data_IF_519889178785
#
_entry.id   IF_519889178785
#
_cell.length_a   1.000
_cell.length_b   1.000
_cell.length_c   1.000
_cell.angle_alpha   90.00
_cell.angle_beta   90.00
_cell.angle_gamma   90.00
#
_symmetry.space_group_name_H-M   'P 1'
#
loop_
_entity.id
_entity.type
_entity.pdbx_description
1 polymer ?
#
# COMPACT_ATOMS: atom_id res chain seq x y z
N UNK A 1 14.13 15.20 3.64
CA UNK A 1 14.49 14.05 2.97
C UNK A 1 13.66 13.25 4.51
N UNK A 2 13.27 12.27 4.29
CA UNK A 2 12.15 11.31 5.32
C UNK A 2 13.40 10.54 6.15
N UNK A 3 13.05 10.48 7.54
CA UNK A 3 14.01 9.53 8.19
C UNK A 3 13.95 7.71 7.68
N UNK A 4 14.63 7.71 7.80
CA UNK A 4 14.91 6.06 7.65
C UNK A 4 13.60 5.35 8.18
N UNK A 5 13.72 5.46 9.59
CA UNK A 5 12.35 5.03 10.22
C UNK A 5 10.92 5.45 10.04
N UNK A 6 10.82 6.28 9.34
CA UNK A 6 9.73 7.18 8.67
C UNK A 6 9.49 6.20 7.74
N UNK A 7 10.53 6.13 6.76
CA UNK A 7 10.15 5.71 5.29
C UNK A 7 9.17 3.85 5.60
N UNK A 8 10.44 3.16 6.59
CA UNK A 8 10.01 1.64 7.35
C UNK A 8 8.58 1.79 7.62
N UNK A 9 8.31 2.42 9.01
CA UNK A 9 6.93 2.49 8.92
C UNK A 9 5.63 2.39 8.39
N UNK A 10 6.19 4.00 7.23
CA UNK A 10 5.27 4.16 6.22
C UNK A 10 4.94 2.64 5.47
N UNK A 11 6.05 2.00 4.88
CA UNK A 11 5.67 0.85 4.28
C UNK A 11 5.08 -0.41 4.85
N UNK A 12 5.31 -0.22 6.02
CA UNK A 12 4.46 -1.50 6.85
C UNK A 12 3.19 -1.11 6.62
N UNK A 13 2.68 0.46 7.29
CA UNK A 13 1.13 0.91 6.92
C UNK A 13 0.38 0.64 5.80
N UNK A 14 1.36 1.09 4.56
CA UNK A 14 0.98 1.03 3.08
C UNK A 14 0.98 -0.28 3.01
N UNK A 15 1.31 -1.37 3.28
CA UNK A 15 1.45 -2.84 3.36
C UNK A 15 0.24 -3.29 3.95
N UNK A 16 0.07 -2.73 5.01
CA UNK A 16 -1.64 -3.47 5.42
C UNK A 16 -2.63 -2.61 5.41
N UNK A 17 -2.30 -1.66 4.67
CA UNK A 17 -3.76 -0.90 4.20
C UNK A 17 -4.19 -1.40 2.72
N UNK A 18 -2.79 -1.62 1.79
CA UNK A 18 -3.05 -2.70 0.64
C UNK A 18 -3.78 -4.02 1.20
N UNK A 19 -3.69 -4.53 1.85
CA UNK A 19 -3.81 -6.16 2.30
C UNK A 19 -5.36 -5.96 2.92
N UNK A 20 -5.73 -5.27 3.48
CA UNK A 20 -7.31 -4.43 4.06
C UNK A 20 -7.86 -4.81 3.13
N UNK A 21 -7.73 -3.78 1.84
CA UNK A 21 -8.62 -2.84 0.87
C UNK A 21 -8.70 -4.12 0.05
N UNK A 22 -7.74 -5.09 -0.37
CA UNK A 22 -7.67 -6.10 -1.31
C UNK A 22 -8.91 -7.32 -0.80
N UNK A 23 -8.47 -7.48 0.17
CA UNK A 23 -9.24 -8.60 1.78
C UNK A 23 -11.11 -7.99 0.86
N UNK A 24 -10.98 -6.32 1.24
CA UNK A 24 -12.10 -6.08 1.60
C UNK A 24 -12.94 -5.54 0.22
N UNK A 25 -11.98 -5.82 -1.11
CA UNK A 25 -12.16 -5.66 -2.91
C UNK A 25 -12.50 -7.38 -2.89
N UNK A 26 -11.99 -8.11 -2.68
CA UNK A 26 -12.82 -9.36 -3.01
C UNK A 26 -14.17 -9.59 -2.55
N UNK A 27 -14.27 -9.94 -0.93
CA UNK A 27 -15.27 -9.67 0.13
C UNK A 27 -16.21 -9.40 -0.53
N UNK A 28 -16.31 -8.06 -1.46
CA UNK A 28 -17.59 -7.17 -1.31
C UNK A 28 -17.75 -7.54 -2.90
N UNK A 29 -16.63 -7.71 -3.80
CA UNK A 29 -16.58 -8.38 -5.03
C UNK A 29 -17.66 -9.85 -5.12
N UNK A 30 -17.65 -10.70 -3.68
CA UNK A 30 -18.10 -12.10 -4.34
C UNK A 30 -19.47 -11.65 -3.71
N UNK A 31 -19.77 -11.02 -2.59
CA UNK A 31 -21.10 -10.87 -1.98
C UNK A 31 -21.98 -9.87 -3.33
N UNK A 32 -21.59 -9.67 -4.21
CA UNK A 32 -22.70 -8.73 -5.19
C UNK A 32 -23.09 -7.64 -4.89
N UNK A 33 -21.96 -6.73 -3.62
CA UNK A 33 -21.89 -5.19 -3.41
C UNK A 33 -21.37 -4.49 -5.15
N UNK A 34 -22.33 -3.48 -5.70
CA UNK A 34 -22.12 -2.46 -6.06
C UNK A 34 -20.46 -1.53 -6.05
N UNK A 35 -20.25 -1.43 -4.39
CA UNK A 35 -19.21 -0.49 -3.97
C UNK A 35 -18.03 -1.17 -3.83
N UNK A 36 -17.71 -2.64 -4.81
CA UNK A 36 -16.34 -3.44 -4.57
C UNK A 36 -15.21 -2.49 -5.09
N UNK A 37 -15.31 -1.70 -6.19
CA UNK A 37 -14.57 -1.25 -6.74
C UNK A 37 -13.97 0.12 -5.89
N UNK A 38 -14.53 0.79 -4.75
CA UNK A 38 -13.68 1.62 -4.37
C UNK A 38 -12.63 0.97 -3.80
N UNK A 39 -12.96 -0.17 -2.96
CA UNK A 39 -11.51 -0.90 -2.32
C UNK A 39 -10.49 -1.19 -3.31
N UNK A 40 -10.59 -1.13 -4.51
CA UNK A 40 -9.47 -1.67 -5.41
C UNK A 40 -9.07 -0.22 -6.15
N UNK A 41 -9.75 0.82 -5.83
CA UNK A 41 -8.97 1.65 -6.16
C UNK A 41 -7.79 2.27 -5.32
N UNK A 42 -8.30 1.91 -4.17
CA UNK A 42 -8.14 2.12 -2.68
C UNK A 42 -6.36 1.57 -2.84
N UNK A 43 -6.51 0.00 -2.90
CA UNK A 43 -5.68 -0.65 -3.22
C UNK A 43 -4.67 -0.28 -4.14
N UNK A 44 -4.85 0.15 -5.24
CA UNK A 44 -3.88 0.43 -6.29
C UNK A 44 -3.22 2.23 -5.68
N UNK A 45 -3.46 2.84 -4.86
CA UNK A 45 -3.09 3.86 -4.20
C UNK A 45 -2.35 3.59 -3.26
N UNK A 46 -2.45 2.52 -2.40
CA UNK A 46 -1.73 1.72 -1.67
C UNK A 46 -0.70 1.55 -2.15
N UNK A 47 -0.13 0.53 -3.43
CA UNK A 47 0.43 -0.39 -3.46
C UNK A 47 1.41 0.34 -4.20
N UNK A 48 1.23 2.04 -5.13
CA UNK A 48 2.05 3.16 -5.43
C UNK A 48 2.55 3.40 -4.50
N UNK A 49 1.76 3.97 -3.32
CA UNK A 49 2.81 4.17 -1.81
C UNK A 49 3.71 3.51 -1.43
N UNK A 50 3.66 1.78 -1.54
CA UNK A 50 4.39 0.98 -1.20
C UNK A 50 5.69 0.63 -1.72
N UNK A 51 5.28 0.80 -3.46
CA UNK A 51 6.47 1.14 -4.46
C UNK A 51 7.52 1.92 -4.13
N UNK A 52 6.60 3.54 -3.93
CA UNK A 52 7.52 4.41 -3.75
C UNK A 52 9.20 4.80 -2.36
N UNK A 53 7.84 4.40 -1.38
CA UNK A 53 8.59 3.78 0.17
C UNK A 53 9.49 2.63 -0.49
N UNK A 54 9.23 2.28 -1.00
CA UNK A 54 10.57 0.29 -0.99
C UNK A 54 11.40 1.10 -1.71
N UNK A 55 11.44 1.49 -3.04
CA UNK A 55 12.39 2.28 -3.56
C UNK A 55 13.09 3.14 -3.41
N UNK A 56 12.51 4.25 -2.21
CA UNK A 56 13.26 5.18 -1.45
C UNK A 56 14.16 4.61 -0.22
N UNK A 57 13.64 3.70 0.26
CA UNK A 57 14.52 2.65 1.27
C UNK A 57 15.57 2.03 0.57
N UNK A 58 15.48 1.49 -0.75
CA UNK A 58 16.65 0.76 -1.54
C UNK A 58 17.62 2.26 -2.04
N UNK A 59 17.43 2.94 -2.53
CA UNK A 59 17.94 4.22 -3.10
C UNK A 59 19.06 4.74 -1.94
N UNK A 60 18.08 4.58 -0.73
CA UNK A 60 18.94 4.80 0.68
C UNK A 60 19.90 4.50 0.72
N UNK A 61 19.77 2.63 1.13
CA UNK A 61 20.75 2.03 1.32
C UNK A 61 22.09 1.95 0.50
N UNK A 62 21.80 1.93 -0.77
CA UNK A 62 22.85 1.60 -1.73
C UNK A 62 23.39 2.89 -2.06
N UNK A 63 23.46 4.26 -1.48
CA UNK A 63 23.93 5.36 -1.92
C UNK A 63 24.80 5.44 -0.62
N UNK A 64 24.69 4.51 0.85
CA UNK A 64 25.42 4.47 2.19
C UNK A 64 26.43 3.81 1.83
#
# INVERSE_FOLDING_TARGET
MKSFGMLVFSTVLSAGLLYYNAQSFYNRFTSGNTYYWVNGILAVIFLVFLYNNAKDIIKKNYIK
#
